data_IF_973623693746
#
_entry.id   IF_973623693746
#
_cell.length_a   1.000
_cell.length_b   1.000
_cell.length_c   1.000
_cell.angle_alpha   90.00
_cell.angle_beta   90.00
_cell.angle_gamma   90.00
#
_symmetry.space_group_name_H-M   'P 1'
#
loop_
_entity.id
_entity.type
_entity.pdbx_description
1 polymer ?
#
# COMPACT_ATOMS: atom_id res chain seq x y z
N UNK A 1 -14.24 -38.28 -72.72
CA UNK A 1 -13.14 -37.54 -72.11
C UNK A 1 -13.75 -36.89 -70.88
N UNK A 2 -13.29 -37.11 -69.15
CA UNK A 2 -14.13 -37.26 -68.11
C UNK A 2 -13.64 -36.01 -68.01
N UNK A 3 -14.59 -34.50 -67.45
CA UNK A 3 -14.28 -33.41 -66.70
C UNK A 3 -14.44 -33.87 -65.39
N UNK A 4 -13.96 -34.30 -64.46
CA UNK A 4 -14.14 -34.09 -62.83
C UNK A 4 -14.82 -33.32 -62.16
N UNK A 5 -15.72 -33.88 -61.12
CA UNK A 5 -16.36 -33.46 -59.95
C UNK A 5 -15.38 -34.04 -58.75
N UNK A 6 -14.26 -32.72 -59.29
CA UNK A 6 -13.71 -32.16 -58.03
C UNK A 6 -14.72 -31.69 -56.75
N UNK A 7 -14.78 -32.41 -56.02
CA UNK A 7 -15.80 -32.12 -54.99
C UNK A 7 -15.27 -30.73 -54.46
N UNK A 8 -16.68 -29.95 -54.28
CA UNK A 8 -16.52 -28.78 -53.54
C UNK A 8 -16.39 -29.54 -51.76
N UNK A 9 -14.73 -29.09 -51.38
CA UNK A 9 -14.47 -29.22 -49.87
C UNK A 9 -14.92 -28.25 -49.62
N UNK A 10 -15.96 -28.32 -48.72
CA UNK A 10 -16.18 -26.77 -47.73
C UNK A 10 -15.70 -27.39 -47.04
N UNK A 11 -14.73 -26.03 -46.37
CA UNK A 11 -14.02 -25.98 -45.36
C UNK A 11 -14.97 -25.71 -44.43
N UNK A 12 -14.80 -26.51 -43.76
CA UNK A 12 -15.22 -26.38 -42.22
C UNK A 12 -14.96 -25.46 -41.04
N UNK A 13 -15.30 -24.30 -40.89
CA UNK A 13 -14.85 -23.22 -40.31
C UNK A 13 -15.48 -23.72 -39.31
N UNK A 14 -13.90 -24.73 -37.80
CA UNK A 14 -13.79 -25.11 -36.61
C UNK A 14 -14.01 -23.68 -35.99
N UNK A 15 -14.91 -22.63 -35.34
CA UNK A 15 -14.79 -21.92 -34.31
C UNK A 15 -14.04 -22.89 -33.58
N UNK A 16 -12.55 -22.67 -32.88
CA UNK A 16 -12.17 -22.80 -31.03
C UNK A 16 -12.91 -22.75 -30.85
N UNK A 17 -14.49 -22.66 -29.88
CA UNK A 17 -14.74 -21.56 -29.12
C UNK A 17 -14.44 -21.93 -27.36
N UNK A 18 -14.06 -20.56 -26.90
CA UNK A 18 -14.52 -20.79 -25.47
C UNK A 18 -14.86 -21.33 -24.71
N UNK A 19 -14.25 -22.66 -23.50
CA UNK A 19 -15.52 -24.03 -23.37
C UNK A 19 -15.93 -23.18 -22.21
N UNK A 20 -17.40 -23.39 -21.38
CA UNK A 20 -17.47 -23.57 -20.06
C UNK A 20 -16.41 -24.01 -19.10
N UNK A 21 -15.69 -25.05 -19.50
CA UNK A 21 -14.76 -25.99 -18.47
C UNK A 21 -13.51 -24.77 -18.20
N UNK A 22 -13.16 -24.07 -19.06
CA UNK A 22 -12.27 -23.43 -18.95
C UNK A 22 -11.95 -22.47 -18.10
N UNK A 23 -13.27 -21.63 -18.12
CA UNK A 23 -13.77 -20.86 -17.32
C UNK A 23 -14.10 -21.58 -15.95
N UNK A 24 -14.51 -22.31 -15.58
CA UNK A 24 -14.77 -22.65 -14.58
C UNK A 24 -13.21 -23.50 -13.74
N UNK A 25 -12.07 -23.89 -14.52
CA UNK A 25 -11.19 -24.09 -14.05
C UNK A 25 -10.43 -22.91 -14.00
N UNK A 26 -10.50 -22.23 -14.30
CA UNK A 26 -9.88 -20.47 -14.11
C UNK A 26 -10.23 -20.07 -13.18
N UNK A 27 -11.16 -19.82 -12.89
CA UNK A 27 -12.23 -19.34 -11.47
C UNK A 27 -11.62 -20.41 -10.48
N UNK A 28 -11.56 -21.60 -10.58
CA UNK A 28 -10.99 -22.50 -9.25
C UNK A 28 -9.58 -22.55 -8.88
N UNK A 29 -8.43 -22.63 -10.18
CA UNK A 29 -7.18 -21.88 -9.48
C UNK A 29 -7.04 -20.86 -9.62
N UNK A 30 -7.64 -19.28 -9.51
CA UNK A 30 -7.52 -18.55 -9.23
C UNK A 30 -8.28 -17.70 -8.14
N UNK A 31 -9.55 -19.04 -7.40
CA UNK A 31 -9.82 -19.00 -6.02
C UNK A 31 -9.17 -20.27 -5.09
N UNK A 32 -8.03 -21.20 -5.60
CA UNK A 32 -7.05 -21.30 -4.45
C UNK A 32 -6.20 -20.06 -4.23
N UNK A 33 -5.52 -19.53 -5.54
CA UNK A 33 -4.29 -18.33 -4.99
C UNK A 33 -5.04 -17.48 -4.24
N UNK A 34 -6.11 -16.81 -4.50
CA UNK A 34 -6.47 -15.84 -3.57
C UNK A 34 -6.28 -16.30 -2.09
N UNK A 35 -6.96 -17.20 -1.41
CA UNK A 35 -6.58 -17.91 -0.52
C UNK A 35 -5.39 -17.72 -0.35
N UNK A 36 -4.34 -18.13 -0.68
CA UNK A 36 -3.12 -17.95 -0.30
C UNK A 36 -2.52 -16.51 -0.55
N UNK A 37 -2.90 -15.25 -1.31
CA UNK A 37 -2.50 -14.27 -1.58
C UNK A 37 -3.08 -13.58 -0.34
N UNK A 38 -4.53 -13.50 -0.22
CA UNK A 38 -5.26 -12.20 0.87
C UNK A 38 -4.30 -12.04 2.51
N UNK A 39 -4.21 -13.88 2.82
CA UNK A 39 -3.61 -13.61 4.33
C UNK A 39 -1.58 -12.97 4.20
N UNK A 40 -1.30 -13.14 3.03
CA UNK A 40 0.13 -12.41 2.69
C UNK A 40 0.21 -11.12 2.57
N UNK A 41 -0.77 -10.75 1.49
CA UNK A 41 -1.14 -8.83 1.20
C UNK A 41 -1.28 -8.06 2.73
N UNK A 42 -2.13 -8.76 3.85
CA UNK A 42 -2.33 -7.76 4.54
C UNK A 42 -0.97 -7.53 5.94
N UNK A 43 -0.21 -8.68 5.65
CA UNK A 43 1.02 -8.51 6.77
C UNK A 43 2.27 -7.98 5.79
N UNK A 44 1.68 -8.01 4.39
CA UNK A 44 2.68 -7.29 3.82
C UNK A 44 2.91 -5.44 4.11
N UNK A 45 2.05 -5.43 4.09
CA UNK A 45 0.96 -3.93 4.43
C UNK A 45 1.21 -3.42 5.75
N UNK A 46 0.93 -4.43 7.08
CA UNK A 46 1.49 -4.22 8.39
C UNK A 46 2.94 -3.68 8.12
N UNK A 47 4.37 -4.74 7.92
CA UNK A 47 5.23 -4.34 7.92
C UNK A 47 5.88 -2.83 7.09
N UNK A 48 5.10 -2.58 5.81
CA UNK A 48 5.44 -1.55 5.06
C UNK A 48 4.78 -0.70 6.06
N UNK A 49 4.20 -0.03 6.63
CA UNK A 49 3.20 0.68 7.76
C UNK A 49 4.49 0.91 9.23
N UNK A 50 5.06 0.04 9.32
CA UNK A 50 5.81 -0.32 10.57
C UNK A 50 6.75 0.57 9.87
N UNK A 51 7.81 -0.03 9.07
CA UNK A 51 8.98 0.72 8.41
C UNK A 51 8.61 2.13 8.14
N UNK A 52 7.16 2.41 7.53
CA UNK A 52 7.25 3.88 7.40
C UNK A 52 6.91 4.66 8.58
N UNK A 53 6.46 4.14 9.38
CA UNK A 53 6.09 4.79 11.22
C UNK A 53 7.98 5.36 11.34
N UNK A 54 8.79 4.24 11.22
CA UNK A 54 9.80 4.09 11.69
C UNK A 54 10.99 5.49 11.36
N UNK A 55 10.53 5.62 10.03
CA UNK A 55 11.47 6.27 9.25
C UNK A 55 10.67 7.80 9.29
N UNK A 56 9.70 7.80 9.92
CA UNK A 56 8.51 9.13 10.07
C UNK A 56 8.92 9.57 11.21
N UNK A 57 9.18 8.56 12.65
CA UNK A 57 9.56 8.97 13.37
C UNK A 57 10.70 10.00 14.12
N UNK A 58 11.64 9.14 12.56
CA UNK A 58 13.09 10.04 12.70
C UNK A 58 13.09 11.22 12.01
N UNK A 59 12.25 11.44 10.91
CA UNK A 59 11.99 12.59 10.36
C UNK A 59 11.28 13.40 11.31
N UNK A 60 10.23 13.26 12.12
CA UNK A 60 9.78 13.86 13.31
C UNK A 60 10.73 14.16 14.37
N UNK A 61 11.82 13.20 14.82
CA UNK A 61 12.56 13.61 15.96
C UNK A 61 13.96 14.89 15.50
N UNK A 62 14.04 14.63 14.19
CA UNK A 62 14.82 16.11 13.66
C UNK A 62 14.30 17.25 13.60
N UNK A 63 13.03 17.39 13.21
CA UNK A 63 12.17 18.53 13.62
C UNK A 63 12.06 18.94 15.18
N UNK A 64 11.60 17.85 15.71
CA UNK A 64 11.20 18.50 16.89
C UNK A 64 13.16 18.85 17.65
N UNK A 65 14.17 18.28 17.25
CA UNK A 65 15.66 18.59 18.22
C UNK A 65 15.56 20.18 17.75
N UNK A 66 15.00 20.84 16.03
CA UNK A 66 15.04 21.48 15.53
C UNK A 66 14.51 22.60 16.01
N UNK A 67 13.42 22.66 16.47
CA UNK A 67 12.07 22.86 17.31
C UNK A 67 12.99 23.59 19.18
N UNK A 68 13.30 22.53 19.21
CA UNK A 68 13.85 22.52 21.23
C UNK A 68 14.94 23.48 20.64
N UNK A 69 16.10 23.36 20.06
CA UNK A 69 17.06 24.27 19.83
C UNK A 69 16.75 25.67 19.35
N UNK A 70 15.72 25.96 19.16
CA UNK A 70 15.21 27.32 18.40
C UNK A 70 14.45 28.00 19.70
N UNK A 71 13.42 26.84 20.13
CA UNK A 71 12.88 27.02 21.86
C UNK A 71 13.12 26.39 22.61
N UNK A 72 14.36 27.10 23.33
CA UNK A 72 14.78 26.21 24.77
C UNK A 72 13.88 26.29 25.94
N UNK A 73 13.41 27.33 25.80
CA UNK A 73 12.33 27.10 27.28
C UNK A 73 10.70 27.17 26.84
N UNK A 74 10.57 26.51 25.67
CA UNK A 74 9.06 25.65 25.46
C UNK A 74 9.31 25.01 25.36
N UNK A 75 8.24 24.24 26.43
CA UNK A 75 7.77 22.50 27.00
C UNK A 75 6.44 22.18 26.36
N UNK A 76 5.76 22.95 25.31
CA UNK A 76 5.08 22.26 24.30
C UNK A 76 4.70 22.00 23.23
N UNK A 77 5.91 20.62 23.46
CA UNK A 77 6.32 19.97 21.84
C UNK A 77 4.98 18.90 21.42
N UNK A 78 4.32 19.09 20.62
CA UNK A 78 3.38 18.66 20.00
C UNK A 78 3.36 18.10 18.84
N UNK A 79 2.52 17.11 17.87
CA UNK A 79 3.19 17.57 16.25
C UNK A 79 2.12 18.57 16.08
N UNK A 80 0.93 19.33 16.65
CA UNK A 80 0.03 20.07 16.08
C UNK A 80 1.42 21.61 16.23
N UNK A 81 1.77 21.59 17.36
CA UNK A 81 3.08 23.28 17.08
C UNK A 81 4.37 22.89 16.75
N UNK A 82 4.46 21.80 16.37
CA UNK A 82 5.22 21.34 14.98
C UNK A 82 4.84 22.10 13.58
N UNK A 83 3.23 21.65 13.53
CA UNK A 83 3.33 22.11 12.42
C UNK A 83 2.65 23.80 11.54
N UNK A 84 2.10 24.28 13.30
CA UNK A 84 1.78 25.16 13.38
C UNK A 84 2.85 26.52 13.17
N UNK A 85 3.96 25.95 13.92
CA UNK A 85 5.04 26.61 13.76
C UNK A 85 6.35 25.97 12.64
N UNK A 86 5.46 25.50 11.19
CA UNK A 86 6.26 25.55 9.81
C UNK A 86 6.91 23.94 9.56
N UNK A 87 7.17 23.49 10.90
CA UNK A 87 8.56 22.41 10.98
C UNK A 87 8.13 21.21 10.46
N UNK A 88 6.53 20.98 10.42
CA UNK A 88 6.15 19.76 9.40
C UNK A 88 4.75 20.11 8.40
N UNK A 89 4.67 19.78 7.27
CA UNK A 89 4.08 20.31 6.59
C UNK A 89 2.70 19.46 6.87
N UNK A 90 1.74 20.30 6.09
CA UNK A 90 0.23 19.20 6.66
C UNK A 90 -0.02 17.97 6.12
N UNK A 91 0.94 17.74 4.89
CA UNK A 91 1.11 16.02 4.30
C UNK A 91 1.84 15.38 5.93
N UNK A 92 2.69 15.68 6.66
CA UNK A 92 3.63 15.49 7.48
C UNK A 92 2.94 15.02 8.45
N UNK A 93 1.86 15.98 9.00
CA UNK A 93 1.12 15.89 9.96
C UNK A 93 -0.19 14.84 9.93
N UNK A 94 -0.41 15.11 8.98
CA UNK A 94 -1.37 13.56 8.13
C UNK A 94 -0.95 12.21 8.67
N UNK A 95 0.30 12.30 7.93
CA UNK A 95 0.95 11.09 8.03
C UNK A 95 1.48 10.79 9.75
N UNK A 96 1.73 11.59 10.66
CA UNK A 96 1.93 11.35 11.86
C UNK A 96 1.05 10.98 13.04
N UNK A 97 -1.01 11.50 12.18
CA UNK A 97 -1.88 11.21 12.84
C UNK A 97 -2.19 9.61 12.14
N UNK A 98 -2.12 9.14 11.02
CA UNK A 98 -2.17 8.08 10.08
C UNK A 98 -1.15 6.78 11.49
N UNK A 99 -0.07 7.38 11.11
CA UNK A 99 0.61 6.21 11.76
C UNK A 99 0.75 6.40 13.42
N UNK A 100 -0.02 6.89 13.92
CA UNK A 100 -0.23 6.94 15.26
C UNK A 100 0.75 7.72 16.19
N UNK A 101 1.88 8.88 15.14
CA UNK A 101 3.06 8.89 15.81
C UNK A 101 2.87 10.22 16.61
N UNK A 102 3.67 10.69 17.79
CA UNK A 102 3.72 11.56 18.69
C UNK A 102 4.80 12.27 19.46
N UNK A 103 4.65 13.33 20.00
CA UNK A 103 5.68 13.79 20.37
C UNK A 103 5.59 14.13 21.83
N UNK A 104 6.40 13.70 22.90
CA UNK A 104 6.30 13.75 24.72
C UNK A 104 6.98 15.02 25.12
N UNK A 105 6.88 15.53 26.27
CA UNK A 105 7.14 16.75 26.52
C UNK A 105 8.73 16.84 26.58
N UNK A 106 9.50 16.24 26.60
CA UNK A 106 11.31 16.09 26.11
C UNK A 106 10.77 16.36 24.92
N UNK A 107 10.18 16.43 23.51
CA UNK A 107 10.39 16.61 22.29
C UNK A 107 10.88 14.93 21.54
N UNK A 108 10.59 14.34 22.44
CA UNK A 108 10.88 12.69 21.57
C UNK A 108 9.88 12.07 21.15
N UNK A 109 10.07 11.59 19.45
CA UNK A 109 8.93 11.52 18.98
C UNK A 109 8.58 9.40 19.03
N UNK A 110 7.93 9.37 19.00
CA UNK A 110 7.27 7.40 18.94
C UNK A 110 5.93 7.45 18.73
N UNK A 111 6.11 6.03 18.21
CA UNK A 111 4.38 5.54 17.94
C UNK A 111 4.01 5.19 19.29
N UNK A 112 2.67 5.58 19.22
CA UNK A 112 1.44 5.20 20.33
C UNK A 112 0.94 3.81 19.90
N UNK A 113 1.49 2.83 21.01
CA UNK A 113 1.07 2.06 20.83
C UNK A 113 -0.71 1.95 21.30
N UNK A 114 -1.46 1.12 20.48
CA UNK A 114 -2.82 1.06 20.95
C UNK A 114 -3.21 0.22 22.06
#
# INVERSE_FOLDING_TARGET
>A
MVKNKLKDFKTLNVRAGFTLIEIMTSIFIIGLILLLVVPNVSKIKEVANENQAEAMVHTVQAQADMYASEHPDDVTYNIFNLEQAGYLSAVQYQRCITLKISVDAQGKAYVRKS
#
